data_IF_633121461858
#
_entry.id   IF_633121461858
#
_cell.length_a   1.000
_cell.length_b   1.000
_cell.length_c   1.000
_cell.angle_alpha   90.00
_cell.angle_beta   90.00
_cell.angle_gamma   90.00
#
_symmetry.space_group_name_H-M   'P 1'
#
loop_
_entity.id
_entity.type
_entity.pdbx_description
1 polymer ?
#
# COMPACT_ATOMS: atom_id res chain seq x y z
N UNK A 1 6.14 -1.09 2.21
CA UNK A 1 6.49 -2.12 3.15
C UNK A 1 5.65 -2.38 4.18
N UNK A 2 5.80 -3.74 4.58
CA UNK A 2 5.21 -4.44 5.58
C UNK A 2 6.18 -3.90 7.02
N UNK A 3 7.73 -3.26 6.68
CA UNK A 3 7.75 -3.28 8.06
C UNK A 3 8.29 -1.73 8.14
N UNK A 4 8.44 -1.88 9.44
CA UNK A 4 8.95 0.18 9.98
C UNK A 4 10.32 0.06 9.67
N UNK A 5 11.02 1.26 9.05
CA UNK A 5 12.69 0.97 8.49
C UNK A 5 13.02 1.43 9.46
N UNK A 6 12.65 1.72 11.06
CA UNK A 6 13.38 2.09 12.10
C UNK A 6 14.05 1.05 13.11
N UNK A 7 12.97 0.01 12.99
CA UNK A 7 13.09 -1.46 13.68
C UNK A 7 13.27 -2.51 12.77
N UNK A 8 14.42 -3.12 13.33
CA UNK A 8 14.72 -4.79 13.01
C UNK A 8 13.94 -5.39 12.09
N UNK A 9 14.40 -5.57 10.78
CA UNK A 9 13.67 -6.75 10.00
C UNK A 9 12.61 -7.54 10.85
N UNK A 10 11.36 -7.80 10.67
CA UNK A 10 10.60 -9.21 12.09
C UNK A 10 9.71 -8.23 12.60
N UNK A 11 9.47 -6.89 12.77
CA UNK A 11 7.89 -5.85 13.99
C UNK A 11 7.45 -5.47 12.04
N UNK A 12 6.09 -6.07 12.33
CA UNK A 12 5.27 -5.34 10.82
C UNK A 12 4.50 -4.55 11.73
N UNK A 13 4.47 -3.94 10.27
CA UNK A 13 3.41 -2.60 10.52
C UNK A 13 2.21 -2.61 10.03
N UNK A 14 0.57 -3.21 10.73
CA UNK A 14 -0.24 -3.19 10.74
C UNK A 14 -0.93 -2.04 9.58
N UNK A 15 -0.65 -0.94 9.81
CA UNK A 15 -1.23 0.32 9.10
C UNK A 15 -0.92 0.15 7.61
N UNK A 16 0.78 -0.15 6.92
CA UNK A 16 1.33 -0.40 6.49
C UNK A 16 0.85 -1.98 5.25
N UNK A 17 0.37 -3.17 6.38
CA UNK A 17 -0.56 -4.28 5.53
C UNK A 17 -1.88 -3.93 5.22
N UNK A 18 -2.54 -2.86 5.97
CA UNK A 18 -4.09 -2.72 5.72
C UNK A 18 -3.69 -2.07 4.13
N UNK A 19 -2.96 -0.64 4.21
CA UNK A 19 -2.76 -0.21 2.72
C UNK A 19 -2.78 -1.05 1.93
N UNK A 20 -1.91 -1.94 1.83
CA UNK A 20 -1.15 -2.84 1.09
C UNK A 20 -1.78 -3.61 0.71
N UNK A 21 -3.33 -4.51 1.46
CA UNK A 21 -3.89 -5.00 1.15
C UNK A 21 -5.26 -4.01 0.59
N UNK A 22 -5.54 -3.07 0.78
CA UNK A 22 -6.22 -2.39 -0.12
C UNK A 22 -5.98 -1.96 -1.24
N UNK A 23 -4.63 -1.82 -1.41
CA UNK A 23 -4.30 -1.67 -2.88
C UNK A 23 -4.27 -2.63 -3.83
N UNK A 24 -4.09 -3.92 -3.66
CA UNK A 24 -4.19 -5.41 -3.87
C UNK A 24 -5.52 -5.50 -4.16
N UNK A 25 -6.65 -5.49 -3.24
CA UNK A 25 -7.89 -5.94 -3.30
C UNK A 25 -8.82 -4.52 -4.52
N UNK A 26 -8.08 -3.46 -4.47
CA UNK A 26 -8.81 -2.60 -5.59
C UNK A 26 -8.68 -2.94 -6.91
N UNK A 27 -6.70 -3.03 -7.16
CA UNK A 27 -6.18 -3.78 -8.71
C UNK A 27 -6.86 -4.71 -9.04
N UNK A 28 -7.37 -5.96 -7.82
CA UNK A 28 -7.92 -6.95 -8.45
C UNK A 28 -9.78 -6.69 -8.97
N UNK A 29 -10.04 -5.58 -8.25
CA UNK A 29 -11.21 -5.35 -8.80
C UNK A 29 -11.31 -4.54 -10.31
N UNK A 30 -10.37 -3.99 -10.91
CA UNK A 30 -9.90 -3.59 -12.19
C UNK A 30 -9.92 -2.05 -11.94
N UNK A 31 -10.08 -1.70 -10.73
CA UNK A 31 -10.37 0.09 -10.73
C UNK A 31 -8.62 0.38 -11.25
N UNK A 32 -9.20 1.62 -12.02
CA UNK A 32 -7.87 2.60 -12.31
C UNK A 32 -7.46 3.30 -11.51
N UNK A 33 -6.27 3.44 -10.95
CA UNK A 33 -5.72 3.56 -9.69
C UNK A 33 -4.61 4.30 -9.86
N UNK A 34 -4.12 5.07 -9.17
CA UNK A 34 -2.83 6.28 -9.24
C UNK A 34 -1.90 5.48 -7.35
N UNK A 35 -1.19 4.62 -8.04
CA UNK A 35 -0.39 4.18 -6.60
C UNK A 35 1.17 4.91 -6.76
N UNK A 36 1.02 5.21 -5.19
CA UNK A 36 2.73 6.30 -4.89
C UNK A 36 3.10 4.88 -4.05
N UNK A 37 4.15 4.46 -4.69
CA UNK A 37 5.03 3.24 -3.97
C UNK A 37 6.71 3.73 -3.82
N UNK A 38 7.44 3.12 -2.94
CA UNK A 38 8.86 3.10 -2.80
C UNK A 38 9.83 1.91 -2.91
N UNK A 39 10.80 1.96 -3.63
CA UNK A 39 12.25 1.05 -3.54
C UNK A 39 11.31 -0.55 -2.59
N UNK A 40 11.67 -0.02 -0.98
CA UNK A 40 11.81 -0.87 0.22
C UNK A 40 10.44 -1.30 0.31
N UNK A 41 8.63 -1.25 0.02
CA UNK A 41 7.92 -1.53 -0.64
C UNK A 41 7.69 -2.90 -2.03
N UNK A 42 8.49 -2.29 -2.91
CA UNK A 42 8.87 -3.17 -4.13
C UNK A 42 9.55 -4.57 -4.13
N UNK A 43 10.54 -4.47 -2.96
CA UNK A 43 11.36 -5.59 -2.27
C UNK A 43 10.19 -6.71 -2.18
N UNK A 44 9.19 -6.35 -1.44
CA UNK A 44 8.79 -7.62 -0.78
C UNK A 44 7.45 -7.84 -1.96
N UNK A 45 7.82 -9.59 -2.30
CA UNK A 45 6.60 -10.26 -2.77
C UNK A 45 5.20 -10.00 -2.18
N UNK A 46 3.97 -9.71 -3.10
CA UNK A 46 2.63 -9.93 -2.67
C UNK A 46 2.26 -11.22 -2.63
N UNK A 47 0.81 -11.46 -2.30
CA UNK A 47 -0.20 -12.72 -2.74
C UNK A 47 -0.17 -12.39 -4.36
N UNK A 48 -0.43 -13.77 -5.20
CA UNK A 48 -0.59 -13.88 -6.27
C UNK A 48 -2.66 -13.52 -6.55
N UNK A 49 -2.64 -13.35 -7.48
CA UNK A 49 -3.82 -12.95 -7.76
C UNK A 49 -5.28 -13.99 -7.50
N UNK A 50 -4.74 -15.39 -8.24
CA UNK A 50 -5.72 -16.36 -8.10
C UNK A 50 -5.63 -16.61 -6.37
N UNK A 51 -4.06 -16.10 -5.67
CA UNK A 51 -5.05 -16.39 -4.19
C UNK A 51 -5.44 -15.40 -3.23
N UNK A 52 -5.71 -14.12 -3.86
CA UNK A 52 -6.36 -13.17 -2.90
C UNK A 52 -7.53 -13.70 -3.71
N UNK A 53 -8.15 -13.93 -4.40
CA UNK A 53 -9.68 -14.45 -5.43
C UNK A 53 -10.25 -15.58 -4.11
N UNK A 54 -9.09 -16.26 -3.90
CA UNK A 54 -9.76 -17.59 -3.05
C UNK A 54 -9.41 -17.23 -1.40
N UNK A 55 -9.19 -16.48 -1.01
CA UNK A 55 -8.98 -15.53 0.36
C UNK A 55 -10.19 -14.54 0.42
N UNK A 56 -10.76 -14.02 -0.89
CA UNK A 56 -11.94 -13.05 -0.46
C UNK A 56 -13.07 -13.91 -0.26
N UNK A 57 -13.65 -13.22 1.31
CA UNK A 57 -15.36 -14.12 1.18
C UNK A 57 -16.26 -12.57 0.62
N UNK A 58 -16.88 -12.66 -0.68
CA UNK A 58 -17.64 -11.91 -1.11
C UNK A 58 -19.24 -12.07 -0.90
N UNK A 59 -20.29 -11.40 -0.36
CA UNK A 59 -21.36 -11.36 0.28
C UNK A 59 -21.93 -9.86 -0.55
N UNK A 60 -23.34 -10.59 -1.02
CA UNK A 60 -24.15 -9.57 -1.44
C UNK A 60 -25.54 -9.57 -1.10
N UNK A 61 -26.33 -8.32 -0.99
CA UNK A 61 -27.58 -8.26 -0.20
C UNK A 61 -28.34 -9.55 -0.99
N UNK A 62 -29.62 -9.99 -0.15
CA UNK A 62 -30.12 -10.91 -1.01
C UNK A 62 -29.43 -12.70 -1.21
N UNK A 63 -28.03 -12.57 -1.02
CA UNK A 63 -27.68 -13.75 -1.00
C UNK A 63 -27.85 -15.03 0.16
N UNK A 64 -28.20 -15.56 0.17
CA UNK A 64 -28.21 -16.79 1.10
C UNK A 64 -27.44 -17.74 1.52
N UNK A 65 -27.16 -17.61 2.70
CA UNK A 65 -25.63 -18.13 2.75
C UNK A 65 -25.45 -17.77 4.65
N UNK A 66 -25.45 -19.20 5.40
CA UNK A 66 -25.64 -19.65 6.92
C UNK A 66 -24.70 -18.58 7.66
N UNK A 67 -24.90 -18.05 8.39
CA UNK A 67 -24.28 -17.48 9.42
C UNK A 67 -22.73 -18.07 10.26
N UNK A 68 -23.19 -19.25 10.74
CA UNK A 68 -22.29 -20.35 10.86
C UNK A 68 -21.14 -20.35 9.92
N UNK A 69 -21.32 -20.85 8.98
CA UNK A 69 -20.40 -21.01 8.01
C UNK A 69 -19.88 -19.39 7.58
N UNK A 70 -20.21 -18.62 7.69
CA UNK A 70 -19.58 -17.46 7.62
C UNK A 70 -18.34 -17.04 8.89
N UNK A 71 -19.15 -17.43 9.76
CA UNK A 71 -18.05 -17.54 11.39
C UNK A 71 -16.86 -18.34 11.13
N UNK A 72 -17.39 -19.95 10.57
CA UNK A 72 -16.26 -20.91 10.37
C UNK A 72 -15.29 -20.23 9.23
N UNK A 73 -15.36 -19.72 7.92
CA UNK A 73 -14.79 -19.15 7.27
C UNK A 73 -13.70 -17.89 7.39
N UNK A 74 -14.47 -16.78 8.20
CA UNK A 74 -13.89 -15.86 9.07
C UNK A 74 -12.73 -16.73 9.97
N UNK A 75 -13.13 -17.51 10.70
CA UNK A 75 -12.15 -18.05 11.81
C UNK A 75 -10.96 -18.77 11.40
N UNK A 76 -11.07 -19.28 10.01
CA UNK A 76 -10.31 -19.91 9.01
C UNK A 76 -9.19 -19.05 8.50
N UNK A 77 -9.93 -18.33 7.71
CA UNK A 77 -8.90 -16.70 7.52
C UNK A 77 -8.23 -15.95 8.75
N UNK A 78 -8.51 -16.89 10.08
CA UNK A 78 -7.48 -15.81 11.14
C UNK A 78 -7.97 -14.38 11.41
N UNK A 79 -9.75 -14.15 11.29
CA UNK A 79 -10.35 -13.26 12.00
C UNK A 79 -10.57 -13.68 13.91
N UNK A 80 -10.52 -12.78 14.95
CA UNK A 80 -10.56 -12.75 16.06
C UNK A 80 -12.09 -12.62 16.28
N UNK A 81 -12.85 -13.68 17.09
CA UNK A 81 -13.59 -13.23 17.57
C UNK A 81 -13.86 -12.80 18.81
N UNK A 82 -15.00 -11.38 18.88
CA UNK A 82 -14.87 -10.61 19.82
C UNK A 82 -16.67 -10.20 20.16
N UNK A 83 -16.45 -9.04 21.15
CA UNK A 83 -17.73 -8.92 21.73
C UNK A 83 -18.34 -7.49 20.56
N UNK A 84 -17.15 -6.83 20.49
CA UNK A 84 -17.37 -5.78 19.73
C UNK A 84 -16.16 -5.42 18.94
N UNK A 85 -16.24 -5.45 17.55
CA UNK A 85 -14.98 -5.04 16.27
C UNK A 85 -14.65 -3.78 16.31
N UNK A 86 -13.59 -3.26 16.92
CA UNK A 86 -12.50 -2.26 16.98
C UNK A 86 -11.30 -2.04 15.74
N UNK A 87 -11.15 -3.09 15.52
CA UNK A 87 -9.75 -3.32 14.47
C UNK A 87 -10.00 -4.44 13.40
N UNK A 88 -9.32 -4.27 12.35
CA UNK A 88 -9.17 -4.94 11.77
C UNK A 88 -8.58 -6.54 11.78
N UNK A 89 -9.08 -7.41 11.49
CA UNK A 89 -9.21 -8.98 12.01
C UNK A 89 -9.90 -9.24 12.66
N UNK A 90 -10.99 -8.39 13.01
CA UNK A 90 -11.96 -8.70 14.11
C UNK A 90 -13.73 -9.09 13.03
N UNK A 91 -13.96 -10.21 14.51
CA UNK A 91 -15.52 -10.61 13.71
C UNK A 91 -16.49 -10.74 14.91
N UNK A 92 -17.85 -9.99 14.84
CA UNK A 92 -18.57 -10.47 16.23
C UNK A 92 -19.74 -10.83 15.59
N UNK A 93 -20.36 -11.97 16.01
CA UNK A 93 -21.89 -12.56 15.72
C UNK A 93 -23.11 -12.37 17.06
N UNK A 94 -24.13 -11.79 16.81
CA UNK A 94 -24.93 -11.25 17.67
C UNK A 94 -26.53 -11.38 16.94
N UNK A 95 -26.74 -12.44 17.39
CA UNK A 95 -28.20 -13.13 16.79
C UNK A 95 -28.38 -12.86 15.22
N UNK A 96 -28.94 -12.03 14.92
CA UNK A 96 -28.94 -12.10 13.26
C UNK A 96 -27.94 -11.18 12.85
N UNK A 97 -26.94 -10.87 13.50
CA UNK A 97 -25.97 -9.91 12.99
C UNK A 97 -24.76 -10.26 12.99
N UNK A 98 -23.95 -10.11 11.93
CA UNK A 98 -22.19 -10.46 11.74
C UNK A 98 -21.80 -8.77 11.98
N UNK A 99 -20.77 -8.50 12.37
CA UNK A 99 -19.53 -7.53 12.62
C UNK A 99 -18.59 -7.76 12.55
N UNK A 100 -17.62 -7.51 11.15
CA UNK A 100 -16.63 -8.21 10.55
C UNK A 100 -15.54 -6.58 9.78
N UNK A 101 -14.51 -6.14 10.59
CA UNK A 101 -13.84 -5.58 9.96
C UNK A 101 -12.61 -6.35 9.24
N UNK A 102 -12.71 -6.07 7.93
CA UNK A 102 -11.84 -6.52 6.81
C UNK A 102 -10.62 -5.74 6.36
N UNK A 103 -9.59 -6.22 5.94
CA UNK A 103 -8.06 -5.60 6.07
C UNK A 103 -7.87 -4.78 4.87
N UNK A 104 -9.01 -4.84 4.00
CA UNK A 104 -9.15 -4.20 3.09
C UNK A 104 -10.65 -3.07 2.61
N UNK A 105 -10.23 -2.45 4.15
CA UNK A 105 -11.62 -2.05 4.55
C UNK A 105 -11.68 -0.92 5.48
N UNK A 106 -11.33 0.67 5.10
CA UNK A 106 -12.14 1.75 5.91
C UNK A 106 -12.38 1.34 7.31
N UNK A 107 -13.84 0.94 6.91
CA UNK A 107 -14.34 1.08 8.26
C UNK A 107 -15.27 -0.68 8.38
N UNK A 108 -15.64 -1.43 9.67
CA UNK A 108 -16.03 -1.99 9.24
C UNK A 108 -17.01 -2.67 8.85
N UNK A 109 -17.52 -3.62 8.55
CA UNK A 109 -19.13 -3.67 7.85
C UNK A 109 -20.42 -4.59 8.98
N UNK A 110 -21.57 -4.07 8.88
CA UNK A 110 -22.49 -4.75 9.72
C UNK A 110 -23.50 -5.62 8.82
N UNK A 111 -23.90 -6.83 8.96
CA UNK A 111 -24.47 -8.07 7.63
C UNK A 111 -25.76 -8.12 8.84
N UNK A 112 -26.61 -7.57 8.43
CA UNK A 112 -27.87 -8.01 9.08
C UNK A 112 -28.57 -9.19 8.00
N UNK A 113 -28.95 -10.17 8.81
CA UNK A 113 -29.81 -11.61 8.55
C UNK A 113 -31.27 -11.54 8.96
N UNK A 114 -31.86 -11.95 7.62
CA UNK A 114 -33.26 -12.96 8.06
C UNK A 114 -33.28 -14.13 7.11
N UNK A 115 -33.32 -14.99 8.48
CA UNK A 115 -32.88 -16.16 8.35
C UNK A 115 -31.32 -16.29 8.32
N UNK A 116 -31.43 -17.10 6.75
CA UNK A 116 -30.23 -17.40 6.03
C UNK A 116 -30.04 -15.65 4.83
N UNK A 117 -30.66 -14.99 4.98
CA UNK A 117 -30.59 -14.23 3.99
C UNK A 117 -29.69 -13.40 4.31
N UNK A 118 -29.14 -12.73 3.89
CA UNK A 118 -28.80 -11.59 3.82
C UNK A 118 -29.79 -10.34 3.25
N UNK A 119 -30.11 -9.50 4.63
CA UNK A 119 -30.96 -8.29 4.52
C UNK A 119 -30.40 -6.86 3.78
N UNK A 120 -29.52 -6.69 4.72
CA UNK A 120 -28.69 -5.17 4.39
C UNK A 120 -27.24 -5.90 4.83
N UNK A 121 -26.63 -4.74 4.10
CA UNK A 121 -25.15 -4.35 4.72
C UNK A 121 -24.85 -2.91 4.87
N UNK A 122 -24.35 -2.48 5.69
CA UNK A 122 -23.37 -1.43 6.01
C UNK A 122 -22.26 -1.02 6.44
N UNK A 123 -21.67 -0.43 6.02
CA UNK A 123 -20.53 0.58 7.24
C UNK A 123 -20.68 0.89 8.27
N UNK A 124 -20.04 0.60 9.61
CA UNK A 124 -20.52 1.96 10.44
C UNK A 124 -19.53 2.19 11.35
N UNK A 125 -19.18 3.18 11.88
CA UNK A 125 -18.20 4.16 12.84
C UNK A 125 -18.29 3.11 14.01
N UNK A 126 -16.30 2.72 14.22
CA UNK A 126 -15.99 1.98 15.98
C UNK A 126 -16.38 2.35 17.11
N UNK A 127 -15.82 3.84 16.94
CA UNK A 127 -16.09 4.90 18.29
C UNK A 127 -17.89 4.96 18.69
N UNK A 128 -18.47 5.23 17.61
CA UNK A 128 -20.08 5.34 18.19
C UNK A 128 -21.39 4.14 17.94
N UNK A 129 -20.36 3.21 17.26
CA UNK A 129 -21.06 1.91 16.92
C UNK A 129 -22.08 2.64 15.93
N UNK A 130 -22.27 3.57 15.25
CA UNK A 130 -23.55 4.28 14.13
C UNK A 130 -23.19 3.73 12.93
N UNK A 131 -24.20 3.33 12.32
CA UNK A 131 -24.09 3.32 10.60
C UNK A 131 -23.48 4.13 9.65
N UNK A 132 -22.97 4.18 8.48
CA UNK A 132 -22.94 5.56 7.40
C UNK A 132 -23.45 4.80 6.62
N UNK A 133 -22.90 4.24 5.75
CA UNK A 133 -23.12 3.72 3.90
C UNK A 133 -23.53 2.00 4.09
N UNK A 134 -24.66 2.40 3.02
CA UNK A 134 -25.39 0.97 2.87
C UNK A 134 -24.78 0.49 2.10
N UNK A 135 -24.53 -0.84 1.58
CA UNK A 135 -23.86 -1.73 0.26
C UNK A 135 -24.67 -2.80 -0.14
N UNK A 136 -24.13 -3.13 -1.49
CA UNK A 136 -25.06 -3.96 -2.14
C UNK A 136 -24.12 -4.69 -1.55
N UNK A 137 -22.84 -5.02 -2.06
CA UNK A 137 -21.93 -5.99 -1.94
C UNK A 137 -20.42 -5.87 -1.11
N UNK A 138 -20.03 -6.21 -0.30
CA UNK A 138 -18.96 -6.46 0.22
C UNK A 138 -17.80 -7.52 0.01
N UNK A 139 -16.26 -7.26 0.02
CA UNK A 139 -15.41 -8.06 -0.04
C UNK A 139 -14.67 -7.89 1.30
N UNK A 140 -14.67 -9.21 2.11
CA UNK A 140 -14.13 -9.58 3.26
C UNK A 140 -12.92 -9.98 2.83
N UNK A 141 -11.42 -9.51 3.18
CA UNK A 141 -10.26 -10.61 3.00
C UNK A 141 -9.17 -9.98 4.35
N UNK A 142 -8.47 -11.41 4.26
CA UNK A 142 -8.05 -11.20 5.25
C UNK A 142 -6.42 -10.61 5.97
N UNK A 143 -5.75 -10.99 6.69
CA UNK A 143 -4.43 -10.18 6.64
C UNK A 143 -3.17 -11.11 5.82
N UNK A 144 -2.85 -10.84 4.26
CA UNK A 144 -2.39 -11.15 3.17
C UNK A 144 -0.56 -11.61 3.67
N UNK A 145 -0.19 -11.20 4.70
CA UNK A 145 1.25 -11.37 4.69
C UNK A 145 1.46 -13.07 4.88
N UNK A 146 0.53 -13.65 6.14
CA UNK A 146 0.52 -15.17 5.85
C UNK A 146 0.52 -16.26 4.57
N UNK A 147 0.13 -15.15 3.46
CA UNK A 147 -0.17 -16.17 2.21
C UNK A 147 0.72 -15.62 1.44
N UNK A 148 1.82 -15.18 1.73
CA UNK A 148 2.82 -14.68 0.69
C UNK A 148 4.10 -15.92 1.04
N UNK A 149 4.03 -16.43 2.12
CA UNK A 149 5.27 -17.29 2.48
C UNK A 149 5.11 -18.70 1.73
N UNK A 150 4.48 -19.02 0.75
CA UNK A 150 3.80 -20.08 -0.09
C UNK A 150 4.25 -19.36 -1.36
N UNK A 151 3.74 -19.21 -1.99
CA UNK A 151 3.46 -18.56 -3.25
C UNK A 151 3.43 -16.68 -3.58
N UNK A 152 4.03 -15.96 -2.75
CA UNK A 152 4.04 -14.52 -3.30
C UNK A 152 4.63 -14.52 -4.59
N UNK A 153 4.11 -13.49 -5.25
CA UNK A 153 4.97 -12.89 -6.62
C UNK A 153 5.03 -11.65 -6.53
N UNK A 154 6.09 -11.42 -7.57
CA UNK A 154 6.53 -10.26 -7.53
C UNK A 154 5.43 -9.06 -7.89
N UNK A 155 5.14 -7.82 -7.14
CA UNK A 155 4.03 -6.99 -7.45
C UNK A 155 3.90 -6.56 -8.98
N UNK A 156 5.04 -6.62 -9.40
CA UNK A 156 4.79 -6.39 -11.07
C UNK A 156 4.14 -7.57 -11.97
N UNK A 157 3.99 -8.59 -11.37
CA UNK A 157 3.36 -9.90 -11.92
C UNK A 157 1.82 -9.68 -11.27
N UNK A 158 1.60 -9.11 -10.40
CA UNK A 158 -0.22 -8.87 -9.70
C UNK A 158 -0.62 -7.75 -10.88
N UNK A 159 0.68 -6.53 -11.09
CA UNK A 159 -0.21 -5.29 -11.94
C UNK A 159 -0.74 -5.73 -13.24
N UNK A 160 -1.50 -4.96 -13.64
CA UNK A 160 -1.96 -4.35 -15.14
C UNK A 160 -0.83 -4.62 -15.59
N UNK A 161 -0.90 -5.31 -17.67
CA UNK A 161 0.44 -5.09 -18.03
C UNK A 161 0.14 -3.72 -19.12
N UNK A 162 -0.88 -3.17 -18.59
CA UNK A 162 -0.63 -1.75 -19.85
C UNK A 162 -0.38 -0.46 -18.37
N UNK A 163 0.20 -1.23 -17.20
CA UNK A 163 0.57 0.15 -16.04
C UNK A 163 1.99 0.85 -16.70
N UNK A 164 1.69 1.76 -16.40
CA UNK A 164 2.79 2.78 -16.81
C UNK A 164 3.47 3.12 -15.42
N UNK A 165 4.91 2.76 -15.32
CA UNK A 165 5.68 2.90 -14.18
C UNK A 165 6.43 4.59 -14.22
N UNK A 166 6.25 5.07 -13.39
CA UNK A 166 6.58 6.63 -13.57
C UNK A 166 8.10 6.64 -12.37
N UNK A 167 9.29 6.75 -12.29
CA UNK A 167 10.24 6.73 -11.22
C UNK A 167 11.34 7.53 -11.41
N UNK A 168 11.69 8.09 -10.94
CA UNK A 168 12.99 9.41 -11.12
C UNK A 168 14.73 8.92 -11.51
N UNK A 169 15.16 7.53 -11.20
CA UNK A 169 16.24 6.79 -11.13
C UNK A 169 15.62 5.09 -11.17
N UNK A 170 16.16 4.92 -12.16
CA UNK A 170 15.35 3.23 -12.39
C UNK A 170 16.74 2.80 -11.90
N UNK A 171 18.17 2.82 -11.89
CA UNK A 171 19.25 2.19 -11.39
C UNK A 171 19.37 2.19 -9.83
N UNK A 172 18.83 3.74 -9.31
CA UNK A 172 19.21 3.82 -7.76
C UNK A 172 17.97 2.71 -7.01
N UNK A 173 16.82 2.97 -7.74
CA UNK A 173 15.06 2.00 -7.18
C UNK A 173 16.27 0.12 -7.41
N UNK A 174 16.69 0.05 -8.74
CA UNK A 174 17.35 -1.32 -8.39
C UNK A 174 18.56 -1.59 -7.44
N UNK A 175 19.25 -0.92 -7.50
CA UNK A 175 20.11 -0.74 -6.56
C UNK A 175 19.70 -1.04 -5.00
N UNK A 176 18.68 0.09 -4.70
CA UNK A 176 17.92 -0.08 -3.55
C UNK A 176 17.64 -1.37 -3.03
N UNK A 177 16.28 -1.59 -3.87
CA UNK A 177 15.86 -2.68 -3.87
C UNK A 177 16.92 -4.15 -3.39
N UNK A 178 18.12 -3.99 -4.35
CA UNK A 178 19.14 -5.03 -4.05
C UNK A 178 19.73 -4.80 -2.81
N UNK A 179 19.89 -3.71 -2.03
CA UNK A 179 20.37 -3.24 -0.88
C UNK A 179 19.45 -4.08 0.58
N UNK A 180 18.01 -4.06 0.39
CA UNK A 180 16.98 -3.88 1.13
C UNK A 180 16.81 -5.40 1.23
N UNK A 181 17.28 -6.34 0.20
CA UNK A 181 17.43 -8.12 0.12
C UNK A 181 18.63 -8.15 1.02
N UNK A 182 19.77 -7.63 0.46
CA UNK A 182 20.56 -8.24 1.59
C UNK A 182 21.14 -7.35 3.00
N UNK A 183 20.81 -6.21 3.05
CA UNK A 183 20.60 -5.83 4.72
C UNK A 183 19.76 -7.05 5.35
N UNK A 184 18.45 -7.44 4.61
CA UNK A 184 17.68 -8.15 5.52
C UNK A 184 18.21 -9.83 5.76
N UNK A 185 18.75 -10.37 4.77
CA UNK A 185 19.78 -11.24 4.68
C UNK A 185 20.96 -11.80 5.29
N UNK A 186 21.26 -10.51 5.88
CA UNK A 186 22.45 -10.37 6.45
C UNK A 186 22.90 -10.81 7.56
N UNK A 187 24.23 -11.13 8.32
CA UNK A 187 24.38 -12.36 9.01
C UNK A 187 23.91 -11.46 10.51
N UNK A 188 24.21 -10.05 10.62
CA UNK A 188 23.61 -9.50 11.60
C UNK A 188 22.00 -9.55 11.90
N UNK A 189 21.61 -9.28 10.48
CA UNK A 189 20.04 -9.17 10.15
C UNK A 189 19.49 -10.93 10.85
N UNK A 190 19.99 -11.71 10.72
CA UNK A 190 19.79 -12.83 10.76
C UNK A 190 20.00 -13.43 12.35
N UNK A 191 21.09 -13.21 12.40
CA UNK A 191 21.63 -13.33 14.29
C UNK A 191 20.61 -12.52 15.27
N UNK A 192 20.13 -11.77 14.52
CA UNK A 192 19.49 -10.83 15.73
C UNK A 192 18.00 -10.81 15.15
N UNK A 193 17.30 -12.33 14.33
CA UNK A 193 16.58 -12.13 14.71
C UNK A 193 15.59 -13.12 15.96
N UNK A 194 14.69 -12.50 16.29
CA UNK A 194 13.94 -14.06 17.67
C UNK A 194 12.87 -13.95 17.34
N UNK A 195 12.54 -14.53 16.03
CA UNK A 195 11.48 -15.28 15.66
C UNK A 195 11.52 -16.43 15.06
N UNK A 196 10.74 -17.73 14.86
CA UNK A 196 11.07 -18.96 14.48
C UNK A 196 11.94 -19.20 13.21
N UNK A 197 12.92 -19.92 13.32
CA UNK A 197 13.60 -20.63 12.13
C UNK A 197 12.96 -20.49 10.79
N UNK A 198 12.02 -21.44 10.89
CA UNK A 198 11.15 -21.30 9.60
C UNK A 198 10.50 -20.09 8.80
N UNK A 199 10.73 -18.60 9.81
CA UNK A 199 9.99 -17.73 8.72
C UNK A 199 11.29 -16.47 8.41
N UNK A 200 12.68 -17.40 9.74
CA UNK A 200 13.77 -16.72 8.70
C UNK A 200 14.24 -17.40 7.46
N UNK A 201 13.70 -18.49 7.31
CA UNK A 201 14.21 -19.23 5.84
C UNK A 201 12.86 -18.80 4.78
N UNK A 202 11.83 -18.38 5.29
CA UNK A 202 10.94 -17.63 4.23
C UNK A 202 11.19 -16.27 3.87
N UNK A 203 12.27 -15.25 4.37
CA UNK A 203 12.85 -14.55 3.93
C UNK A 203 13.21 -14.21 2.80
N UNK A 204 14.38 -14.97 2.39
CA UNK A 204 14.61 -15.01 0.94
C UNK A 204 13.81 -15.01 -0.24
N UNK A 205 12.51 -15.81 0.47
CA UNK A 205 11.68 -16.11 -0.64
C UNK A 205 10.20 -15.61 -0.73
N UNK A 206 10.47 -14.27 0.10
CA UNK A 206 9.54 -13.19 0.61
C UNK A 206 10.05 -12.07 -0.53
N UNK A 207 11.39 -11.42 -0.62
CA UNK A 207 12.01 -10.39 -1.05
C UNK A 207 12.28 -11.35 -2.67
N UNK A 208 12.25 -9.53 -3.67
CA UNK A 208 13.02 -9.77 -5.06
C UNK A 208 14.47 -9.17 -5.02
N UNK A 209 14.81 -9.49 -5.92
CA UNK A 209 16.43 -8.71 -6.11
C UNK A 209 15.96 -7.68 -7.00
N UNK A 210 17.49 -6.76 -7.14
CA UNK A 210 17.54 -5.73 -7.96
C UNK A 210 17.56 -6.16 -9.47
N UNK A 211 17.37 -7.97 -9.73
CA UNK A 211 18.00 -8.26 -10.77
C UNK A 211 16.14 -8.39 -11.30
N UNK A 212 15.83 -9.46 -10.33
CA UNK A 212 14.43 -9.69 -10.76
C UNK A 212 13.23 -8.35 -11.23
N UNK A 213 13.47 -7.66 -10.18
CA UNK A 213 13.37 -6.22 -10.43
C UNK A 213 13.57 -5.11 -11.57
N UNK A 214 14.62 -5.53 -12.35
CA UNK A 214 15.34 -5.15 -13.81
C UNK A 214 14.17 -5.52 -14.45
N UNK A 215 14.25 -6.79 -14.81
CA UNK A 215 13.68 -7.82 -15.62
C UNK A 215 12.09 -7.35 -16.23
N UNK A 216 11.32 -7.55 -14.69
CA UNK A 216 9.96 -7.40 -14.38
C UNK A 216 9.78 -5.98 -15.04
N UNK A 217 10.54 -5.27 -14.86
CA UNK A 217 9.95 -3.23 -14.96
C UNK A 217 10.21 -2.84 -16.44
N UNK A 218 11.00 -3.99 -17.23
CA UNK A 218 10.77 -3.79 -18.55
C UNK A 218 10.01 -4.50 -19.49
N UNK A 219 9.17 -5.35 -18.93
CA UNK A 219 7.27 -5.69 -19.52
C UNK A 219 6.62 -4.00 -19.44
N UNK A 220 6.71 -3.64 -18.93
CA UNK A 220 5.87 -2.19 -18.62
C UNK A 220 6.28 -0.96 -19.72
N UNK A 221 5.62 -0.12 -19.97
CA UNK A 221 5.63 1.33 -20.20
C UNK A 221 6.48 2.20 -19.07
N UNK A 222 7.39 3.17 -20.00
CA UNK A 222 8.31 3.60 -18.47
C UNK A 222 8.11 5.21 -18.91
N UNK A 223 8.02 6.03 -17.67
CA UNK A 223 8.34 7.06 -17.46
C UNK A 223 9.94 7.78 -16.90
N UNK A 224 11.00 8.26 -17.15
CA UNK A 224 12.22 7.83 -16.27
C UNK A 224 12.04 9.41 -15.70
N UNK A 225 12.04 10.11 -14.56
CA UNK A 225 12.45 11.94 -14.54
C UNK A 225 13.98 11.87 -14.06
N UNK A 226 15.12 12.48 -14.47
CA UNK A 226 15.84 12.14 -14.28
C UNK A 226 17.55 13.09 -15.73
N UNK A 227 18.71 13.16 -15.17
CA UNK A 227 19.43 13.34 -16.17
C UNK A 227 19.96 12.53 -17.14
N UNK A 228 19.66 11.55 -16.62
CA UNK A 228 20.33 10.19 -17.53
C UNK A 228 19.51 9.35 -17.73
N UNK A 229 18.32 8.65 -18.74
CA UNK A 229 18.06 7.88 -18.72
C UNK A 229 18.57 6.19 -18.79
N UNK A 230 18.05 5.55 -18.95
CA UNK A 230 18.18 4.14 -18.61
C UNK A 230 18.17 3.17 -19.45
N UNK A 231 19.31 3.05 -20.72
CA UNK A 231 18.86 1.97 -22.05
C UNK A 231 18.59 3.26 -22.97
N UNK A 232 18.17 3.37 -24.19
CA UNK A 232 17.66 4.19 -25.37
C UNK A 232 16.22 4.16 -25.07
N UNK A 233 15.69 6.03 -25.10
CA UNK A 233 14.58 6.14 -24.50
C UNK A 233 14.04 6.13 -26.28
N UNK A 234 12.24 5.75 -26.67
CA UNK A 234 11.66 6.29 -27.63
C UNK A 234 11.52 7.77 -27.85
N UNK A 235 11.51 8.47 -26.77
CA UNK A 235 11.37 9.52 -27.07
C UNK A 235 11.83 10.66 -25.95
N UNK A 236 12.76 11.76 -25.31
CA UNK A 236 13.60 12.35 -24.04
C UNK A 236 12.60 13.87 -24.36
N UNK A 237 12.04 13.87 -23.44
CA UNK A 237 11.39 15.77 -23.09
C UNK A 237 12.54 16.35 -22.14
N UNK A 238 13.60 17.60 -23.13
CA UNK A 238 13.99 18.18 -21.95
C UNK A 238 13.39 19.68 -21.69
N UNK A 239 13.68 19.39 -20.20
CA UNK A 239 13.40 20.67 -19.47
C UNK A 239 14.08 21.27 -19.48
N UNK A 240 14.18 22.78 -19.56
CA UNK A 240 15.16 24.06 -19.25
C UNK A 240 14.90 24.17 -17.80
N UNK A 241 15.74 24.02 -17.00
CA UNK A 241 15.59 23.98 -15.65
C UNK A 241 17.49 24.49 -14.39
N UNK A 242 17.10 25.27 -13.97
CA UNK A 242 18.41 25.69 -13.18
C UNK A 242 18.05 25.24 -11.68
N UNK A 243 19.09 24.89 -10.55
CA UNK A 243 19.04 25.15 -9.16
C UNK A 243 18.42 25.98 -8.59
N UNK A 244 17.35 25.77 -7.72
CA UNK A 244 17.47 26.78 -7.12
C UNK A 244 18.81 27.46 -6.48
N UNK A 245 18.89 28.93 -6.15
CA UNK A 245 19.56 29.46 -5.55
C UNK A 245 19.03 29.21 -3.80
N UNK A 246 20.80 29.54 -3.31
CA UNK A 246 20.67 28.94 -1.66
C UNK A 246 20.79 30.54 -1.03
N UNK A 247 19.85 30.49 -0.22
CA UNK A 247 19.95 31.72 0.24
C UNK A 247 20.38 32.08 1.62
N UNK A 248 20.56 31.10 2.23
CA UNK A 248 21.14 30.77 3.68
C UNK A 248 20.22 32.02 4.96
N UNK A 249 18.92 31.74 4.70
CA UNK A 249 17.98 32.74 5.59
C UNK A 249 18.37 34.10 5.42
N UNK A 250 19.00 34.46 4.40
CA UNK A 250 19.12 36.03 4.00
C UNK A 250 17.69 36.46 3.16
N UNK A 251 17.07 36.88 3.75
CA UNK A 251 16.03 37.60 3.45
C UNK A 251 15.64 38.78 1.93
N UNK A 252 16.95 39.68 2.69
CA UNK A 252 17.28 40.34 1.31
C UNK A 252 17.64 39.79 0.15
N UNK A 253 18.59 38.95 0.15
CA UNK A 253 18.80 38.54 -1.33
C UNK A 253 17.34 37.32 -1.96
N UNK A 254 16.57 36.80 -0.90
CA UNK A 254 15.60 35.94 -1.63
C UNK A 254 14.56 37.46 -2.04
N UNK A 255 14.72 38.22 -1.80
CA UNK A 255 13.78 39.36 -1.75
C UNK A 255 14.09 39.69 -3.07
N UNK A 256 15.65 39.94 -3.50
CA UNK A 256 16.21 40.95 -4.97
C UNK A 256 16.32 39.80 -5.73
N UNK A 257 16.62 38.33 -5.41
CA UNK A 257 16.09 37.64 -6.32
C UNK A 257 14.93 37.53 -6.83
N UNK A 258 13.54 37.23 -6.09
CA UNK A 258 12.64 37.11 -6.44
C UNK A 258 11.94 38.60 -7.21
N UNK A 259 12.48 39.84 -7.05
CA UNK A 259 11.92 41.04 -7.55
C UNK A 259 13.04 40.43 -9.26
N UNK A 260 13.68 40.10 -9.20
CA UNK A 260 14.69 40.14 -10.54
C UNK A 260 14.14 39.05 -11.65
N UNK A 261 13.52 38.24 -10.58
CA UNK A 261 12.39 36.94 -11.53
C UNK A 261 11.30 37.47 -12.10
N UNK A 262 10.74 38.00 -11.24
CA UNK A 262 9.48 38.80 -11.75
C UNK A 262 9.54 39.80 -13.10
N UNK A 263 10.55 40.90 -12.72
CA UNK A 263 10.69 41.45 -13.99
C UNK A 263 11.56 40.69 -14.86
N UNK A 264 12.21 39.61 -15.34
CA UNK A 264 12.31 38.75 -16.05
C UNK A 264 10.88 37.95 -16.79
N UNK A 265 9.79 38.29 -16.37
CA UNK A 265 8.45 37.64 -16.56
C UNK A 265 7.85 36.36 -15.79
N UNK A 266 9.01 35.98 -15.22
CA UNK A 266 8.86 34.56 -14.29
C UNK A 266 7.74 34.71 -13.31
N UNK A 267 7.29 33.78 -13.12
CA UNK A 267 6.08 33.04 -12.32
C UNK A 267 6.30 32.29 -11.28
N UNK A 268 6.21 33.08 -9.62
CA UNK A 268 6.81 32.41 -8.21
C UNK A 268 5.98 31.84 -7.70
N UNK A 269 5.93 30.50 -7.69
CA UNK A 269 5.73 29.72 -6.96
C UNK A 269 6.53 29.02 -5.86
N UNK A 270 6.07 29.42 -4.60
CA UNK A 270 6.56 29.12 -3.31
C UNK A 270 5.81 27.65 -2.45
N UNK A 271 6.28 26.85 -1.79
CA UNK A 271 6.13 25.36 -1.47
C UNK A 271 5.96 25.46 -0.16
N UNK A 272 4.89 25.38 0.35
CA UNK A 272 5.72 25.48 1.82
C UNK A 272 5.03 23.80 2.05
N UNK A 273 5.13 23.61 3.33
CA UNK A 273 5.02 21.87 4.29
C UNK A 273 3.43 22.12 5.23
N UNK A 274 3.26 23.38 5.21
CA UNK A 274 2.18 24.13 5.98
C UNK A 274 1.23 25.30 6.04
N UNK A 275 0.33 25.16 6.41
CA UNK A 275 -0.66 26.43 6.28
C UNK A 275 0.29 27.90 7.12
N UNK A 276 0.76 27.39 8.44
CA UNK A 276 1.44 27.99 8.96
C UNK A 276 2.82 29.19 8.65
N UNK A 277 3.47 28.03 8.06
CA UNK A 277 4.62 28.56 6.95
C UNK A 277 4.03 29.66 5.98
N UNK A 278 3.08 29.36 5.16
CA UNK A 278 2.70 29.52 4.35
C UNK A 278 2.60 31.05 4.63
N UNK A 279 1.70 31.41 6.13
CA UNK A 279 1.37 32.88 6.28
C UNK A 279 2.33 33.52 6.79
N UNK A 280 3.70 33.13 7.33
CA UNK A 280 4.97 33.52 7.78
C UNK A 280 5.18 34.42 6.32
N UNK A 281 5.12 33.55 5.37
CA UNK A 281 6.39 33.73 3.90
C UNK A 281 5.35 35.07 3.43
N UNK A 282 4.47 35.40 3.70
CA UNK A 282 3.25 35.98 3.10
C UNK A 282 3.09 37.37 3.97
N UNK A 283 3.28 37.20 5.14
CA UNK A 283 3.19 38.97 5.78
C UNK A 283 5.07 39.36 5.85
#
# INVERSE_FOLDING_TARGET
SSYRRAIKYGQKDAANEILRTEVLSRLQKGDTLCVVTYPDALAEKVVSQEELTDKTLKLSVGEHVDTEFIAEVLTGYGFEHVDYVYEPGQYAVRGSIIDVFSFASEYPYRIDFFGDEVDSIRTFEVENQLSKEKKQSIAIVPELTKATDRNGVSFFEFIPKDTVLAMKDFLWVRERIQSVRDEALSPQALAAYEGEKTELMSLETKLIDGSEFAVRALEFKRIEFGNKPTGTPQATLPFDTSAQPIFHKNFDLVSSTFTDYLEQGYTLYICTDSEKQAKRLKD
#
